data_IF_910371935014
#
_entry.id   IF_910371935014
#
_cell.length_a   1.000
_cell.length_b   1.000
_cell.length_c   1.000
_cell.angle_alpha   90.00
_cell.angle_beta   90.00
_cell.angle_gamma   90.00
#
_symmetry.space_group_name_H-M   'P 1'
#
loop_
_entity.id
_entity.type
_entity.pdbx_description
1 polymer ?
#
# COMPACT_ATOMS: atom_id res chain seq x y z
N UNK A 1 9.18 -13.92 -19.42
CA UNK A 1 10.43 -14.61 -19.12
C UNK A 1 11.51 -14.18 -20.91
N UNK A 2 11.48 -13.20 -21.35
CA UNK A 2 12.66 -12.76 -22.00
C UNK A 2 14.05 -12.71 -21.87
N UNK A 3 13.75 -12.61 -20.30
CA UNK A 3 15.51 -12.49 -19.67
C UNK A 3 16.37 -13.99 -19.64
N UNK A 4 15.36 -15.21 -20.34
CA UNK A 4 16.08 -16.60 -20.50
C UNK A 4 16.05 -17.35 -21.28
N UNK A 5 15.61 -16.78 -22.23
CA UNK A 5 16.00 -17.44 -23.21
C UNK A 5 15.89 -16.76 -24.81
N UNK A 6 17.44 -16.28 -24.93
CA UNK A 6 17.67 -16.46 -25.90
C UNK A 6 18.94 -15.22 -26.30
N UNK A 7 19.80 -15.29 -27.16
CA UNK A 7 20.96 -14.84 -27.87
C UNK A 7 19.89 -14.14 -29.31
N UNK A 8 19.94 -12.72 -28.64
CA UNK A 8 19.57 -11.49 -29.72
C UNK A 8 20.83 -11.25 -30.86
N UNK A 9 20.44 -11.71 -32.08
CA UNK A 9 21.25 -11.55 -33.13
C UNK A 9 21.41 -10.18 -33.49
N UNK A 10 22.34 -8.99 -33.27
CA UNK A 10 22.40 -7.56 -33.60
C UNK A 10 22.89 -7.60 -35.26
N UNK A 11 21.56 -6.73 -35.84
CA UNK A 11 21.40 -5.88 -36.81
C UNK A 11 21.70 -4.83 -36.30
N UNK A 12 21.76 -4.24 -38.02
CA UNK A 12 22.57 -2.90 -38.34
C UNK A 12 22.04 -2.14 -37.92
N UNK A 13 21.37 -1.47 -36.73
CA UNK A 13 20.56 -0.48 -36.16
C UNK A 13 21.42 0.83 -35.64
N UNK A 14 22.64 1.02 -35.26
CA UNK A 14 23.23 1.63 -34.70
C UNK A 14 25.09 2.41 -35.14
N UNK A 15 24.88 2.48 -36.22
CA UNK A 15 26.03 3.37 -36.94
C UNK A 15 25.70 4.66 -36.90
N UNK A 16 24.40 5.22 -36.62
CA UNK A 16 24.01 6.38 -36.26
C UNK A 16 24.28 6.98 -35.10
N UNK A 17 24.04 5.66 -33.76
CA UNK A 17 24.47 6.18 -32.18
C UNK A 17 25.94 6.52 -32.32
N UNK A 18 26.78 5.52 -32.47
CA UNK A 18 28.22 6.14 -32.81
C UNK A 18 28.53 6.99 -33.32
N UNK A 19 27.93 7.33 -34.10
CA UNK A 19 28.57 8.69 -35.07
C UNK A 19 27.94 9.82 -34.12
N UNK A 20 26.68 9.91 -33.26
CA UNK A 20 26.08 10.96 -32.77
C UNK A 20 27.63 10.75 -31.28
N UNK A 21 28.02 9.93 -31.07
CA UNK A 21 28.44 9.77 -29.49
C UNK A 21 27.88 9.41 -28.87
N UNK A 22 26.55 8.59 -28.51
CA UNK A 22 25.96 7.95 -27.76
C UNK A 22 26.29 7.16 -27.25
N UNK A 23 25.93 7.09 -25.08
CA UNK A 23 26.63 6.05 -24.51
C UNK A 23 26.68 4.71 -25.26
N UNK A 24 27.38 3.70 -25.08
CA UNK A 24 27.81 2.60 -25.67
C UNK A 24 28.15 1.63 -24.68
N UNK A 25 28.52 0.68 -24.80
CA UNK A 25 29.14 -0.57 -24.28
C UNK A 25 29.98 -1.79 -25.31
N UNK A 26 29.99 -0.87 -26.87
CA UNK A 26 31.00 -1.31 -27.97
C UNK A 26 30.26 -2.60 -28.16
N UNK A 27 28.74 -2.79 -28.36
CA UNK A 27 28.08 -4.35 -29.33
C UNK A 27 28.30 -4.24 -30.54
N UNK A 28 28.60 -5.05 -31.21
CA UNK A 28 28.87 -5.00 -32.73
C UNK A 28 27.68 -6.18 -33.55
N UNK A 29 28.03 -5.61 -34.99
CA UNK A 29 27.06 -6.07 -35.95
C UNK A 29 27.63 -7.25 -35.92
N UNK A 30 26.10 -8.72 -35.58
CA UNK A 30 26.39 -9.77 -35.87
C UNK A 30 27.18 -10.25 -34.30
N UNK A 31 26.82 -9.37 -33.33
CA UNK A 31 27.32 -10.17 -32.39
C UNK A 31 25.94 -10.39 -30.97
N UNK A 32 26.44 -12.04 -30.56
CA UNK A 32 25.47 -12.73 -29.97
C UNK A 32 25.36 -12.42 -28.93
N UNK A 33 24.26 -11.63 -28.08
CA UNK A 33 24.38 -11.11 -26.53
C UNK A 33 23.09 -11.67 -25.89
N UNK A 34 23.29 -12.26 -24.90
CA UNK A 34 21.86 -12.55 -24.40
C UNK A 34 20.93 -11.10 -23.93
N UNK A 35 19.74 -11.55 -23.87
CA UNK A 35 18.64 -9.91 -23.29
C UNK A 35 18.82 -9.58 -21.76
N UNK A 36 19.52 -10.37 -21.24
CA UNK A 36 19.58 -10.14 -19.80
C UNK A 36 20.61 -8.89 -19.49
N UNK A 37 22.46 -9.12 -20.43
CA UNK A 37 23.03 -8.41 -20.85
C UNK A 37 22.93 -7.35 -21.53
N UNK A 38 21.93 -7.45 -22.51
CA UNK A 38 21.44 -5.96 -23.10
C UNK A 38 20.52 -4.72 -21.86
N UNK A 39 20.25 -5.77 -20.60
CA UNK A 39 19.21 -4.77 -19.42
C UNK A 39 20.10 -4.52 -19.03
N UNK A 40 21.48 -4.96 -18.73
CA UNK A 40 22.72 -4.14 -17.87
C UNK A 40 23.12 -3.46 -18.12
N UNK A 41 23.43 -3.63 -19.45
CA UNK A 41 24.15 -2.44 -20.44
C UNK A 41 23.23 -1.01 -20.59
N UNK A 42 22.01 -1.14 -21.10
CA UNK A 42 20.95 -0.29 -20.84
C UNK A 42 20.40 0.28 -19.95
N UNK A 43 20.55 -0.16 -18.39
CA UNK A 43 20.24 0.67 -17.40
C UNK A 43 21.55 0.74 -16.79
N UNK A 44 22.89 0.28 -16.64
CA UNK A 44 23.85 0.79 -16.02
C UNK A 44 24.50 1.53 -16.62
N UNK A 45 24.69 1.73 -18.19
CA UNK A 45 25.72 2.47 -18.79
C UNK A 45 25.14 3.72 -19.78
N UNK A 46 23.14 3.72 -19.53
CA UNK A 46 22.69 4.26 -20.76
C UNK A 46 23.25 3.64 -22.20
N UNK A 47 23.24 2.46 -22.39
CA UNK A 47 24.18 2.18 -23.91
C UNK A 47 22.69 2.25 -24.79
N UNK A 48 22.87 3.01 -25.48
CA UNK A 48 22.37 3.22 -27.35
C UNK A 48 21.31 2.23 -27.66
N UNK A 49 22.86 2.12 -27.88
CA UNK A 49 22.78 0.59 -28.86
C UNK A 49 21.81 -0.77 -28.23
N UNK A 50 22.05 -0.55 -26.86
CA UNK A 50 21.12 -2.05 -25.97
C UNK A 50 19.71 -1.55 -25.81
N UNK A 51 19.16 -0.56 -26.07
CA UNK A 51 17.77 -0.12 -26.11
C UNK A 51 17.38 -0.17 -27.32
N UNK A 52 17.84 0.31 -28.41
CA UNK A 52 17.90 -0.09 -29.62
C UNK A 52 17.12 -1.37 -30.56
N UNK A 53 18.53 -2.42 -30.21
CA UNK A 53 18.67 -3.93 -30.03
C UNK A 53 17.38 -4.42 -29.18
N UNK A 54 16.92 -4.08 -28.02
CA UNK A 54 15.91 -4.59 -27.68
C UNK A 54 14.51 -3.97 -28.04
N UNK A 55 14.79 -2.42 -28.28
CA UNK A 55 13.51 -1.87 -29.38
C UNK A 55 12.91 -2.59 -30.19
N UNK A 56 14.14 -3.22 -31.20
CA UNK A 56 14.26 -3.99 -32.70
C UNK A 56 13.46 -5.52 -32.37
N UNK A 57 14.20 -6.00 -31.71
CA UNK A 57 13.78 -7.16 -31.29
C UNK A 57 12.83 -7.66 -30.93
N UNK A 58 11.76 -6.42 -29.94
CA UNK A 58 10.37 -6.51 -29.75
C UNK A 58 9.42 -6.06 -30.91
N UNK A 59 9.74 -5.30 -31.19
CA UNK A 59 8.78 -4.43 -32.36
C UNK A 59 8.84 -5.60 -33.66
N UNK A 60 9.45 -6.35 -33.71
CA UNK A 60 10.05 -7.30 -35.32
C UNK A 60 10.46 -6.50 -35.98
N UNK A 61 11.88 -6.28 -36.04
CA UNK A 61 12.82 -5.85 -36.73
C UNK A 61 12.50 -4.13 -37.35
N UNK A 62 11.09 -3.47 -35.99
CA UNK A 62 10.72 -1.92 -36.42
C UNK A 62 10.63 -1.30 -34.78
N UNK A 63 11.90 -0.44 -35.07
CA UNK A 63 11.68 0.50 -33.53
C UNK A 63 10.48 1.27 -33.40
N UNK A 64 10.11 1.81 -34.16
CA UNK A 64 8.72 2.74 -34.02
C UNK A 64 7.35 2.00 -33.63
N UNK A 65 7.51 0.72 -34.03
CA UNK A 65 6.11 -0.20 -33.07
C UNK A 65 6.58 -0.45 -32.07
N UNK A 66 7.75 -0.52 -31.34
CA UNK A 66 8.48 -0.43 -29.92
C UNK A 66 7.77 1.07 -29.33
N UNK A 67 8.38 2.08 -29.85
CA UNK A 67 8.06 3.23 -29.14
C UNK A 67 6.48 3.53 -29.27
N UNK A 68 6.01 3.55 -30.32
CA UNK A 68 4.54 3.10 -30.11
C UNK A 68 3.48 2.29 -29.13
N UNK A 69 4.29 1.23 -28.50
CA UNK A 69 3.91 0.56 -27.24
C UNK A 69 4.01 1.19 -26.16
N UNK A 70 5.62 2.01 -26.43
CA UNK A 70 6.21 2.97 -24.89
C UNK A 70 5.05 3.73 -24.81
N UNK A 71 4.75 4.47 -25.94
CA UNK A 71 3.76 5.80 -25.74
C UNK A 71 1.81 5.29 -25.03
N UNK A 72 2.19 3.79 -25.60
CA UNK A 72 0.22 3.22 -25.24
C UNK A 72 0.59 2.75 -23.49
N UNK A 73 1.63 2.33 -23.40
CA UNK A 73 1.85 1.85 -21.54
C UNK A 73 1.91 3.05 -20.93
N UNK A 74 2.60 4.39 -21.75
CA UNK A 74 2.72 5.33 -20.46
C UNK A 74 1.31 5.97 -20.48
N UNK A 75 0.28 5.72 -21.20
CA UNK A 75 -1.08 6.19 -21.82
C UNK A 75 -1.52 5.38 -20.20
N UNK A 76 -1.60 4.13 -20.52
CA UNK A 76 -2.33 3.30 -19.61
C UNK A 76 -1.94 3.59 -18.01
N UNK A 77 -0.50 3.58 -17.52
CA UNK A 77 -0.42 4.03 -16.36
C UNK A 77 -0.70 5.39 -15.57
N UNK A 78 -1.06 6.01 -16.86
CA UNK A 78 -1.30 7.15 -16.45
C UNK A 78 -0.29 8.63 -16.72
N UNK A 79 0.43 8.40 -17.03
CA UNK A 79 1.86 9.29 -17.44
C UNK A 79 1.50 10.03 -18.79
N UNK A 80 0.52 10.74 -18.79
CA UNK A 80 -0.31 11.67 -19.82
C UNK A 80 0.49 12.54 -20.12
N UNK A 81 1.43 13.03 -19.85
CA UNK A 81 2.25 14.46 -20.10
C UNK A 81 3.89 13.86 -20.42
N UNK A 82 3.48 12.44 -21.32
CA UNK A 82 4.90 12.01 -21.99
C UNK A 82 4.67 11.35 -22.61
N UNK A 83 5.49 11.58 -24.01
CA UNK A 83 5.92 11.25 -25.26
C UNK A 83 7.18 10.68 -25.54
N UNK A 84 7.52 9.83 -25.87
CA UNK A 84 8.51 8.85 -26.58
C UNK A 84 8.78 9.37 -27.98
N UNK A 85 9.97 9.79 -28.57
CA UNK A 85 10.60 9.93 -30.17
C UNK A 85 11.44 8.31 -30.45
N UNK A 86 11.85 7.95 -29.60
CA UNK A 86 13.07 6.67 -29.91
C UNK A 86 13.12 6.19 -28.28
N UNK A 87 13.70 5.04 -28.41
CA UNK A 87 13.91 3.93 -27.20
C UNK A 87 15.10 4.31 -26.36
N UNK A 88 15.95 4.66 -26.63
CA UNK A 88 17.34 5.22 -25.96
C UNK A 88 17.54 6.74 -25.58
N UNK A 89 16.51 7.46 -25.43
CA UNK A 89 16.92 8.44 -24.80
C UNK A 89 17.71 9.89 -25.40
N UNK A 90 18.24 9.68 -26.55
CA UNK A 90 18.97 10.87 -26.58
C UNK A 90 17.51 11.87 -27.69
N UNK A 91 18.21 13.46 -27.62
CA UNK A 91 17.32 14.43 -27.66
C UNK A 91 16.24 14.42 -29.08
N UNK A 92 15.24 14.70 -28.62
CA UNK A 92 14.22 14.71 -29.97
C UNK A 92 13.10 15.49 -29.53
N UNK A 93 12.95 16.99 -30.28
CA UNK A 93 11.82 17.95 -30.18
C UNK A 93 10.48 17.15 -29.88
N UNK A 94 10.08 16.34 -29.65
CA UNK A 94 9.09 15.26 -29.67
C UNK A 94 9.19 14.45 -28.21
N UNK A 95 10.16 14.49 -27.59
CA UNK A 95 10.02 13.98 -26.67
C UNK A 95 10.24 15.08 -25.28
N UNK A 96 9.31 14.11 -24.88
CA UNK A 96 9.12 15.48 -23.07
C UNK A 96 8.22 14.14 -22.38
N UNK A 97 8.74 14.59 -21.29
CA UNK A 97 8.40 13.88 -19.85
C UNK A 97 7.75 14.80 -18.92
N UNK A 98 7.37 14.75 -17.56
CA UNK A 98 7.22 15.14 -16.59
C UNK A 98 7.53 14.43 -15.12
N UNK A 99 8.13 14.89 -14.16
CA UNK A 99 8.68 14.22 -13.05
C UNK A 99 7.97 13.42 -11.98
N UNK A 100 6.31 13.72 -12.58
CA UNK A 100 5.21 13.11 -11.75
C UNK A 100 5.10 11.54 -12.69
N UNK A 101 5.21 11.57 -13.84
CA UNK A 101 5.14 10.84 -15.15
C UNK A 101 6.09 10.00 -14.96
N UNK A 102 7.30 10.14 -15.15
CA UNK A 102 8.52 9.43 -14.53
C UNK A 102 8.54 8.69 -13.31
N UNK A 103 8.22 9.07 -12.34
CA UNK A 103 7.51 8.60 -10.99
C UNK A 103 6.48 7.58 -11.51
N UNK A 104 5.51 7.64 -12.09
CA UNK A 104 4.56 6.41 -12.34
C UNK A 104 5.27 5.05 -13.22
N UNK A 105 6.12 5.76 -14.48
CA UNK A 105 6.73 4.70 -15.03
C UNK A 105 7.33 4.02 -14.37
N UNK A 106 8.17 4.41 -13.49
CA UNK A 106 9.07 4.15 -12.84
C UNK A 106 8.50 3.32 -11.39
N UNK A 107 7.47 3.62 -10.48
CA UNK A 107 6.69 2.53 -9.75
C UNK A 107 6.36 1.82 -10.36
N UNK A 108 5.53 1.90 -11.86
CA UNK A 108 5.07 0.63 -12.53
C UNK A 108 6.07 -0.35 -12.86
N UNK A 109 7.55 -0.08 -13.09
CA UNK A 109 8.25 -0.88 -13.45
C UNK A 109 9.04 -1.77 -12.12
N UNK A 110 9.12 -0.94 -10.96
CA UNK A 110 9.27 -1.48 -9.56
C UNK A 110 8.38 -2.68 -9.33
N UNK A 111 7.38 -2.32 -9.70
CA UNK A 111 6.02 -3.25 -9.20
C UNK A 111 5.69 -4.32 -9.74
N UNK A 112 6.34 -4.24 -11.47
CA UNK A 112 6.04 -5.47 -12.21
C UNK A 112 6.74 -6.80 -11.97
N UNK A 113 8.32 -6.37 -12.00
CA UNK A 113 8.94 -7.36 -11.87
C UNK A 113 10.28 -7.11 -10.72
N UNK A 114 10.76 -7.61 -9.98
CA UNK A 114 11.86 -7.95 -8.65
C UNK A 114 13.11 -7.53 -9.68
N UNK A 115 13.04 -8.14 -11.15
CA UNK A 115 14.36 -7.90 -12.06
C UNK A 115 15.06 -6.66 -11.95
N UNK A 116 13.61 -6.01 -12.40
CA UNK A 116 13.99 -4.34 -12.80
C UNK A 116 14.75 -4.12 -11.43
N UNK A 117 14.35 -4.06 -10.06
CA UNK A 117 15.51 -3.36 -9.18
C UNK A 117 16.68 -4.20 -9.16
N UNK A 118 17.14 -5.67 -9.31
CA UNK A 118 17.92 -5.96 -9.36
C UNK A 118 19.00 -5.31 -9.95
N UNK A 119 18.44 -5.42 -11.39
CA UNK A 119 19.45 -4.70 -12.52
C UNK A 119 19.79 -3.74 -11.86
N UNK A 120 18.73 -2.48 -11.78
CA UNK A 120 18.61 -1.01 -11.32
C UNK A 120 19.61 -0.79 -10.03
N UNK A 121 20.05 -1.87 -8.98
CA UNK A 121 20.76 -1.39 -7.99
C UNK A 121 21.98 -2.48 -8.13
N UNK A 122 21.85 -2.58 -9.14
CA UNK A 122 23.84 -3.36 -9.58
C UNK A 122 24.79 -2.20 -9.51
N UNK A 123 25.90 -2.10 -8.76
CA UNK A 123 26.93 -1.18 -9.34
C UNK A 123 27.65 -1.73 -10.24
N UNK A 124 28.32 -2.66 -10.67
CA UNK A 124 28.86 -3.16 -11.53
C UNK A 124 28.23 -4.89 -11.86
N UNK A 125 28.60 -4.76 -13.41
CA UNK A 125 28.38 -6.20 -14.08
C UNK A 125 29.01 -6.12 -15.25
N UNK A 126 29.44 -7.31 -15.36
CA UNK A 126 30.59 -7.93 -16.19
C UNK A 126 29.73 -8.73 -17.52
N UNK A 127 30.31 -7.99 -18.62
CA UNK A 127 29.28 -8.78 -19.87
C UNK A 127 30.40 -10.19 -19.84
N UNK A 128 29.72 -10.82 -20.64
CA UNK A 128 30.34 -12.16 -20.91
C UNK A 128 31.39 -11.92 -22.22
N UNK A 129 32.31 -12.93 -22.77
CA UNK A 129 33.10 -12.98 -23.71
C UNK A 129 32.00 -13.44 -24.56
N UNK A 130 32.16 -12.80 -26.14
CA UNK A 130 31.05 -13.21 -27.12
C UNK A 130 31.65 -13.10 -28.20
N UNK A 131 30.96 -13.70 -29.47
CA UNK A 131 31.49 -13.87 -31.08
C UNK A 131 32.27 -13.17 -31.10
N UNK A 132 32.28 -11.21 -30.71
CA UNK A 132 32.85 -10.26 -31.76
C UNK A 132 34.22 -9.80 -30.54
N UNK A 133 33.71 -9.91 -28.69
CA UNK A 133 34.27 -9.90 -28.19
C UNK A 133 34.97 -11.19 -27.27
N UNK A 134 36.46 -11.03 -27.54
CA UNK A 134 37.19 -12.71 -26.78
C UNK A 134 37.55 -12.30 -25.52
N UNK A 135 37.06 -11.59 -25.24
CA UNK A 135 36.92 -10.88 -23.35
C UNK A 135 35.82 -10.35 -23.00
N UNK A 136 35.74 -10.65 -21.76
CA UNK A 136 34.71 -10.16 -20.83
C UNK A 136 34.67 -8.37 -20.26
N UNK A 137 34.22 -7.62 -20.38
CA UNK A 137 33.79 -6.39 -20.47
C UNK A 137 33.02 -5.98 -18.96
N UNK A 138 34.16 -4.96 -17.65
CA UNK A 138 32.56 -5.02 -16.64
C UNK A 138 32.50 -3.58 -17.23
N UNK A 139 31.27 -3.35 -16.65
CA UNK A 139 30.15 -2.05 -17.06
C UNK A 139 29.86 -1.48 -15.34
N UNK A 140 29.76 -0.29 -15.50
CA UNK A 140 29.24 0.38 -13.57
C UNK A 140 28.65 1.38 -13.73
N UNK A 141 27.54 1.17 -13.19
CA UNK A 141 26.54 1.89 -12.82
C UNK A 141 26.94 3.41 -12.95
N UNK A 142 26.14 4.30 -13.66
CA UNK A 142 26.50 5.95 -13.96
C UNK A 142 26.05 6.56 -12.94
N UNK A 143 24.75 6.45 -11.81
CA UNK A 143 24.91 6.93 -10.57
C UNK A 143 25.87 6.76 -9.69
N UNK A 144 26.47 7.38 -9.34
CA UNK A 144 27.55 7.30 -8.40
C UNK A 144 27.39 7.42 -6.86
N UNK A 145 25.97 8.10 -6.88
CA UNK A 145 25.64 7.75 -5.52
C UNK A 145 26.03 6.80 -4.28
N UNK A 146 25.45 5.34 -5.41
CA UNK A 146 25.99 4.05 -4.79
C UNK A 146 26.94 3.49 -4.63
N UNK A 147 28.04 4.30 -4.77
CA UNK A 147 29.41 4.13 -4.61
C UNK A 147 30.10 4.58 -3.68
N UNK A 148 30.49 4.15 -2.34
CA UNK A 148 31.26 4.85 -1.88
C UNK A 148 32.72 5.64 -2.63
N UNK A 149 33.36 4.84 -3.49
CA UNK A 149 34.64 5.37 -4.14
C UNK A 149 34.61 6.33 -5.23
N UNK A 150 33.41 6.45 -5.30
CA UNK A 150 32.67 7.38 -6.89
C UNK A 150 31.52 8.69 -6.29
N UNK A 151 31.12 7.93 -5.31
CA UNK A 151 29.83 9.23 -5.25
C UNK A 151 30.83 10.31 -4.30
N UNK A 152 31.75 10.33 -3.70
CA UNK A 152 32.12 11.21 -2.60
C UNK A 152 31.39 12.00 -2.10
N UNK A 153 31.37 13.02 -1.73
CA UNK A 153 29.80 14.13 -0.59
C UNK A 153 28.82 13.67 -0.81
N UNK A 154 28.34 12.97 -2.22
CA UNK A 154 26.95 12.83 -2.66
C UNK A 154 26.69 11.18 -2.60
N UNK A 155 28.07 10.62 -2.06
CA UNK A 155 27.33 8.92 -1.82
C UNK A 155 26.59 8.47 -0.46
N UNK A 156 25.52 7.86 -1.06
CA UNK A 156 24.55 7.66 0.45
C UNK A 156 24.48 5.90 0.48
N UNK A 157 24.73 5.57 1.42
CA UNK A 157 24.53 3.69 1.84
C UNK A 157 23.12 3.82 1.27
N UNK A 158 21.90 4.28 1.91
CA UNK A 158 20.20 4.10 1.38
C UNK A 158 20.61 4.07 0.00
N UNK A 159 21.12 4.54 -0.91
CA UNK A 159 20.52 4.59 -2.49
C UNK A 159 20.29 3.63 -3.13
N UNK A 160 19.64 3.42 -3.81
CA UNK A 160 19.67 2.31 -4.94
C UNK A 160 19.18 2.96 -6.26
N UNK A 161 19.74 2.57 -7.36
CA UNK A 161 19.46 2.93 -8.61
C UNK A 161 19.22 4.58 -8.64
N UNK A 162 18.08 4.60 -9.75
CA UNK A 162 17.57 3.39 -10.58
C UNK A 162 18.78 3.74 -12.40
N UNK A 163 17.96 5.22 -12.68
CA UNK A 163 18.58 6.00 -13.68
C UNK A 163 19.07 7.24 -14.31
N UNK A 164 20.23 7.79 -14.35
CA UNK A 164 20.90 9.17 -14.49
C UNK A 164 20.75 9.34 -16.30
N UNK A 165 20.37 10.90 -16.84
CA UNK A 165 20.25 11.14 -17.84
C UNK A 165 21.22 12.45 -17.89
N UNK A 166 21.49 12.98 -18.73
CA UNK A 166 22.35 13.96 -19.36
C UNK A 166 22.22 14.67 -20.79
N UNK A 167 21.55 15.71 -20.69
CA UNK A 167 21.18 16.57 -22.10
C UNK A 167 22.38 18.02 -22.04
N UNK A 168 22.25 18.63 -23.13
CA UNK A 168 23.11 19.74 -23.09
C UNK A 168 22.58 20.75 -22.17
N UNK A 169 21.17 20.83 -21.60
CA UNK A 169 20.59 21.79 -20.71
C UNK A 169 20.72 21.13 -19.57
N UNK A 170 20.98 19.97 -19.29
CA UNK A 170 20.78 19.41 -18.11
C UNK A 170 20.85 17.79 -17.24
N UNK A 171 21.24 17.81 -15.82
CA UNK A 171 21.21 16.60 -15.86
C UNK A 171 19.52 16.03 -14.94
N UNK A 172 19.59 14.59 -15.10
CA UNK A 172 18.62 13.97 -14.81
C UNK A 172 18.88 12.95 -14.03
N UNK A 173 17.80 12.64 -13.22
CA UNK A 173 18.17 11.31 -11.80
C UNK A 173 16.98 10.78 -11.71
N UNK A 174 16.47 9.52 -11.84
CA UNK A 174 15.75 8.99 -10.86
C UNK A 174 16.35 8.01 -9.74
N UNK A 175 16.06 8.05 -8.88
CA UNK A 175 16.25 6.96 -7.88
C UNK A 175 15.85 6.53 -6.42
N UNK A 176 16.18 5.81 -6.11
CA UNK A 176 15.33 5.45 -4.79
C UNK A 176 16.37 5.29 -3.63
N UNK A 177 15.83 5.81 -2.42
CA UNK A 177 16.94 5.03 -1.07
C UNK A 177 15.86 4.81 -0.13
N UNK A 178 16.01 3.47 0.75
CA UNK A 178 15.68 2.91 1.76
C UNK A 178 16.47 3.01 3.16
N UNK A 179 15.62 3.54 4.10
CA UNK A 179 16.07 3.29 5.63
C UNK A 179 15.26 2.93 6.22
N UNK A 180 15.22 2.10 7.26
CA UNK A 180 14.90 1.74 8.73
C UNK A 180 13.13 1.12 8.07
N UNK A 181 13.32 0.23 6.99
CA UNK A 181 12.14 -0.58 5.77
C UNK A 181 11.22 0.13 5.31
N UNK A 182 11.36 1.58 5.21
CA UNK A 182 10.86 2.84 4.30
C UNK A 182 11.27 3.12 3.21
N UNK A 183 10.85 3.38 1.57
CA UNK A 183 11.78 3.86 0.95
C UNK A 183 10.98 5.38 0.56
N UNK A 184 11.71 6.25 -0.03
CA UNK A 184 11.76 7.15 -1.28
C UNK A 184 12.13 7.09 -2.63
N UNK A 185 11.17 7.21 -3.41
CA UNK A 185 11.82 7.96 -4.88
C UNK A 185 11.46 9.07 -5.67
N UNK A 186 12.83 9.50 -6.15
CA UNK A 186 13.11 10.87 -5.94
C UNK A 186 13.52 10.80 -7.67
N UNK A 187 12.59 12.03 -8.26
CA UNK A 187 12.78 12.65 -9.64
C UNK A 187 13.29 13.61 -9.65
N UNK A 188 14.79 13.83 -10.01
CA UNK A 188 15.18 15.07 -10.60
C UNK A 188 15.32 15.48 -12.10
N UNK A 189 14.96 16.41 -12.80
CA UNK A 189 14.90 17.00 -14.36
C UNK A 189 15.68 18.41 -14.23
N UNK A 190 16.14 18.42 -15.23
CA UNK A 190 16.78 19.26 -15.72
C UNK A 190 17.95 20.00 -14.97
N UNK A 191 18.55 19.47 -12.97
CA UNK A 191 19.55 20.00 -12.56
C UNK A 191 20.55 20.80 -13.55
N UNK A 192 21.07 22.11 -13.05
CA UNK A 192 22.20 22.74 -13.05
C UNK A 192 23.03 22.03 -14.12
N UNK A 193 23.60 22.23 -14.99
CA UNK A 193 24.66 22.17 -15.40
C UNK A 193 26.07 22.45 -15.65
N UNK A 194 25.82 23.73 -15.81
CA UNK A 194 26.34 25.03 -16.23
C UNK A 194 26.44 26.35 -15.57
N UNK A 195 27.09 26.73 -14.94
CA UNK A 195 27.14 28.27 -14.82
C UNK A 195 26.70 28.95 -15.70
N UNK A 196 26.26 30.41 -15.32
CA UNK A 196 25.73 31.88 -15.53
C UNK A 196 27.20 31.99 -17.19
N UNK A 197 28.03 31.93 -16.71
CA UNK A 197 29.34 31.82 -17.03
C UNK A 197 29.57 31.07 -18.86
N UNK A 198 28.89 29.88 -18.62
CA UNK A 198 29.25 29.01 -19.57
C UNK A 198 30.10 27.89 -18.66
N UNK A 199 30.87 27.55 -17.96
CA UNK A 199 31.76 26.78 -17.48
C UNK A 199 30.48 25.60 -16.77
N UNK A 200 31.14 24.18 -17.17
CA UNK A 200 30.78 23.05 -16.65
C UNK A 200 30.96 23.02 -15.07
N UNK A 201 29.70 22.56 -14.49
CA UNK A 201 29.87 22.60 -12.66
C UNK A 201 30.36 21.45 -12.44
N UNK A 202 30.91 21.13 -11.67
CA UNK A 202 31.78 19.94 -11.47
C UNK A 202 30.99 18.92 -10.94
N UNK A 203 30.46 19.33 -10.29
CA UNK A 203 29.84 17.77 -8.97
C UNK A 203 28.05 18.15 -9.92
N UNK A 204 27.80 16.80 -9.76
CA UNK A 204 26.27 16.76 -10.36
C UNK A 204 25.16 17.09 -9.49
N UNK A 205 24.88 18.08 -9.82
CA UNK A 205 23.65 18.74 -8.98
C UNK A 205 22.50 18.03 -8.84
N UNK A 206 22.10 16.74 -9.98
CA UNK A 206 20.96 15.83 -9.67
C UNK A 206 21.19 15.19 -8.57
N UNK A 207 22.72 15.10 -8.31
CA UNK A 207 22.93 14.18 -6.44
C UNK A 207 23.19 15.21 -5.51
N UNK A 208 23.77 16.06 -5.95
CA UNK A 208 23.22 17.20 -4.56
C UNK A 208 22.24 17.49 -4.65
N UNK A 209 21.27 17.76 -5.15
CA UNK A 209 19.47 17.76 -4.82
C UNK A 209 19.16 16.75 -4.39
N UNK A 210 19.42 15.30 -5.08
CA UNK A 210 18.97 13.76 -4.35
C UNK A 210 19.57 13.84 -3.04
N UNK A 211 20.48 13.93 -2.29
CA UNK A 211 21.43 13.94 -1.40
C UNK A 211 20.81 14.55 -0.37
N UNK A 212 20.62 16.20 -0.63
CA UNK A 212 19.84 17.00 0.21
C UNK A 212 18.61 16.40 0.90
N UNK A 213 17.80 16.16 -0.38
CA UNK A 213 16.19 16.10 -0.41
C UNK A 213 16.44 14.36 0.46
N UNK A 214 16.99 13.61 0.50
CA UNK A 214 17.04 12.03 1.13
C UNK A 214 17.41 12.34 2.56
N UNK A 215 18.61 13.33 2.90
CA UNK A 215 18.91 13.51 4.11
C UNK A 215 17.67 14.46 5.09
N UNK A 216 17.02 15.03 4.02
CA UNK A 216 16.21 15.94 4.69
C UNK A 216 14.57 15.18 5.32
N UNK A 217 14.24 13.92 4.17
CA UNK A 217 13.15 13.25 4.17
C UNK A 217 13.40 12.44 5.60
N UNK A 218 14.41 11.47 5.51
CA UNK A 218 15.07 10.61 6.60
C UNK A 218 15.02 11.06 8.22
N UNK A 219 15.65 12.47 7.99
CA UNK A 219 15.48 13.33 9.29
C UNK A 219 14.11 13.98 9.62
N UNK A 220 13.55 13.71 9.21
CA UNK A 220 12.15 15.18 9.17
C UNK A 220 10.97 13.89 9.00
N UNK A 221 10.94 12.61 8.82
CA UNK A 221 9.85 12.02 8.37
C UNK A 221 10.60 10.38 8.99
N UNK A 222 8.93 9.59 9.50
CA UNK A 222 9.73 8.13 9.98
C UNK A 222 8.06 7.48 9.87
N UNK A 223 8.24 6.04 9.85
CA UNK A 223 7.41 5.39 9.95
C UNK A 223 7.14 4.73 11.27
N UNK A 224 6.28 5.05 12.30
CA UNK A 224 5.98 5.22 13.59
C UNK A 224 4.75 4.12 13.83
N UNK A 225 4.70 3.68 14.43
CA UNK A 225 3.77 2.13 15.08
C UNK A 225 3.00 2.97 16.12
N UNK A 226 1.76 3.46 15.13
CA UNK A 226 0.50 4.46 16.04
C UNK A 226 -0.55 3.32 16.55
N UNK A 227 -0.77 1.97 16.30
CA UNK A 227 -1.37 1.12 16.97
C UNK A 227 -0.97 -0.29 17.25
N UNK A 228 -0.48 -0.40 18.34
CA UNK A 228 -0.49 -1.96 18.93
C UNK A 228 -1.53 -3.09 18.51
N UNK A 229 -1.35 -4.31 18.16
CA UNK A 229 -2.72 -5.22 18.96
C UNK A 229 -2.37 -5.84 20.29
N UNK A 230 -1.47 -5.47 21.01
CA UNK A 230 -1.28 -5.98 22.08
C UNK A 230 -1.54 -5.20 23.32
N UNK A 231 -1.96 -3.80 22.93
CA UNK A 231 -2.59 -2.69 23.91
C UNK A 231 -4.28 -2.67 23.77
N UNK A 232 -4.65 -3.02 24.83
CA UNK A 232 -6.32 -2.53 25.00
C UNK A 232 -6.23 -1.19 24.60
N UNK A 233 -8.00 -1.50 23.67
CA UNK A 233 -8.32 0.26 23.22
C UNK A 233 -9.46 0.87 24.11
N UNK A 234 -9.99 -0.06 24.73
CA UNK A 234 -11.53 0.23 25.54
C UNK A 234 -11.83 -1.31 26.49
N UNK A 235 -13.42 -1.37 26.77
CA UNK A 235 -13.93 -2.51 27.74
C UNK A 235 -14.83 -2.32 27.00
N UNK A 236 -15.66 -3.54 26.70
CA UNK A 236 -17.27 -3.83 26.30
C UNK A 236 -17.58 -4.21 27.67
N UNK A 237 -19.01 -4.13 27.78
CA UNK A 237 -20.15 -4.77 28.98
C UNK A 237 -20.30 -6.33 27.85
N UNK A 238 -20.36 -7.46 28.75
CA UNK A 238 -20.60 -8.71 28.42
C UNK A 238 -22.02 -9.01 29.08
N UNK A 239 -23.53 -8.93 28.97
CA UNK A 239 -24.22 -9.27 29.67
C UNK A 239 -24.41 -11.15 29.03
N UNK A 240 -25.16 -11.61 30.28
CA UNK A 240 -25.11 -13.27 30.64
C UNK A 240 -24.02 -14.01 30.31
N UNK A 241 -22.69 -13.42 30.94
CA UNK A 241 -21.85 -13.85 31.01
C UNK A 241 -21.42 -14.06 32.52
N UNK A 242 -20.82 -15.71 32.40
CA UNK A 242 -20.26 -16.44 33.54
C UNK A 242 -19.43 -16.06 35.02
N UNK A 243 -18.65 -15.85 34.71
CA UNK A 243 -17.61 -15.25 35.55
C UNK A 243 -17.13 -13.45 35.32
N UNK A 244 -17.46 -13.30 34.20
CA UNK A 244 -16.97 -11.33 34.26
C UNK A 244 -18.70 -10.73 33.52
N UNK A 245 -18.50 -9.38 33.37
CA UNK A 245 -19.61 -8.45 32.72
C UNK A 245 -18.73 -7.60 31.94
N UNK A 246 -17.68 -7.39 31.79
CA UNK A 246 -16.84 -6.92 30.80
C UNK A 246 -15.34 -7.23 30.44
N UNK A 247 -15.28 -7.39 29.16
CA UNK A 247 -13.69 -7.49 28.74
C UNK A 247 -12.75 -6.76 27.84
N UNK A 248 -12.11 -7.08 27.92
CA UNK A 248 -11.11 -5.43 27.13
C UNK A 248 -11.39 -6.19 25.88
N UNK A 249 -10.97 -5.21 24.75
CA UNK A 249 -10.76 -4.87 23.20
C UNK A 249 -9.48 -4.48 22.84
N UNK A 250 -9.07 -5.22 21.87
CA UNK A 250 -7.85 -5.24 21.05
C UNK A 250 -8.34 -4.95 19.90
N UNK A 251 -6.42 -4.03 18.94
CA UNK A 251 -7.24 -3.97 17.91
C UNK A 251 -6.78 -5.15 17.17
N UNK A 252 -7.52 -5.68 15.71
CA UNK A 252 -7.39 -7.03 15.18
C UNK A 252 -5.82 -6.89 14.40
N UNK A 253 -5.35 -5.37 14.31
CA UNK A 253 -3.98 -5.31 12.93
C UNK A 253 -3.33 -4.63 13.97
N UNK A 254 -2.28 -4.02 13.25
CA UNK A 254 -0.66 -3.19 14.18
C UNK A 254 -0.71 -2.07 12.94
N UNK A 255 -0.80 -0.74 13.39
CA UNK A 255 -0.54 0.11 12.18
C UNK A 255 0.76 0.96 12.19
N UNK A 256 1.53 0.53 11.27
CA UNK A 256 2.15 1.56 11.00
C UNK A 256 2.21 2.60 10.17
N UNK A 257 2.71 4.27 10.42
CA UNK A 257 1.89 5.37 9.70
C UNK A 257 3.33 6.12 9.44
N UNK A 258 3.67 6.33 7.98
CA UNK A 258 4.68 7.41 7.96
C UNK A 258 4.16 8.85 8.30
N UNK A 259 4.59 9.83 9.32
CA UNK A 259 4.70 10.69 9.86
C UNK A 259 5.20 11.82 10.08
N UNK A 260 5.41 12.67 10.62
CA UNK A 260 6.94 13.39 10.63
C UNK A 260 7.37 13.36 12.04
N UNK A 261 8.33 13.20 12.41
CA UNK A 261 9.22 12.79 13.45
C UNK A 261 8.84 13.30 15.04
N UNK A 262 8.47 15.07 14.55
CA UNK A 262 8.21 15.89 15.77
C UNK A 262 6.73 16.06 15.80
N UNK A 263 5.44 15.17 15.38
CA UNK A 263 3.89 14.47 15.74
C UNK A 263 4.05 14.42 16.97
N UNK A 264 3.31 14.92 17.80
CA UNK A 264 3.12 14.40 19.27
C UNK A 264 2.11 13.26 19.03
N UNK A 265 2.12 12.30 18.95
CA UNK A 265 1.16 10.42 20.10
C UNK A 265 -0.40 11.07 20.00
N UNK A 266 -0.20 11.89 20.81
CA UNK A 266 -1.43 12.50 21.49
C UNK A 266 -2.13 13.36 20.95
N UNK A 267 -1.81 14.07 19.52
CA UNK A 267 -2.86 14.31 18.31
C UNK A 267 -3.39 13.14 17.21
N UNK A 268 -3.01 12.04 17.71
CA UNK A 268 -3.72 10.99 16.87
C UNK A 268 -5.30 10.67 18.14
N UNK A 269 -5.89 11.53 17.10
CA UNK A 269 -7.56 11.20 17.60
C UNK A 269 -8.29 9.24 17.05
N UNK A 270 -8.86 8.84 18.22
CA UNK A 270 -8.99 7.31 18.08
C UNK A 270 -10.19 7.51 18.10
N UNK A 271 -11.25 7.12 17.30
CA UNK A 271 -12.63 7.10 17.41
C UNK A 271 -13.15 5.48 17.52
N UNK A 272 -13.63 5.43 18.47
CA UNK A 272 -14.51 3.75 18.65
C UNK A 272 -15.68 3.84 18.79
N UNK A 273 -16.17 2.93 17.88
CA UNK A 273 -17.03 2.10 17.67
C UNK A 273 -17.46 1.07 18.09
N UNK A 274 -18.32 1.28 19.59
CA UNK A 274 -18.54 -0.28 20.15
C UNK A 274 -20.36 -0.29 20.64
N UNK A 275 -20.63 -1.07 20.28
CA UNK A 275 -21.97 -1.05 20.91
C UNK A 275 -22.19 -1.43 22.49
N UNK A 276 -23.15 -0.68 23.09
CA UNK A 276 -23.08 -0.87 24.89
C UNK A 276 -22.86 -2.01 25.36
N UNK A 277 -23.39 -2.77 25.16
CA UNK A 277 -23.56 -4.35 25.45
C UNK A 277 -23.03 -5.76 24.38
N UNK A 278 -22.80 -6.59 24.77
CA UNK A 278 -22.72 -7.65 23.77
C UNK A 278 -23.37 -9.10 24.85
N UNK A 279 -23.97 -9.66 24.17
CA UNK A 279 -24.57 -11.30 24.79
C UNK A 279 -23.17 -12.55 24.94
N UNK A 280 -23.24 -12.67 25.76
CA UNK A 280 -22.40 -14.16 26.23
C UNK A 280 -22.82 -15.24 25.25
N UNK A 281 -22.51 -15.58 24.48
CA UNK A 281 -20.88 -16.64 24.44
C UNK A 281 -19.72 -15.67 23.88
N UNK A 282 -18.93 -15.50 23.57
CA UNK A 282 -17.46 -14.34 23.24
C UNK A 282 -16.76 -15.32 23.02
N UNK A 283 -16.31 -15.35 21.84
CA UNK A 283 -14.77 -16.04 21.61
C UNK A 283 -13.70 -14.92 21.06
N UNK A 284 -12.43 -15.62 21.89
CA UNK A 284 -11.49 -14.23 21.46
C UNK A 284 -11.23 -14.31 20.08
N UNK A 285 -10.60 -13.12 19.76
CA UNK A 285 -10.81 -12.42 18.79
C UNK A 285 -12.03 -12.12 17.68
N UNK A 286 -13.27 -12.68 18.27
CA UNK A 286 -14.02 -12.23 18.19
C UNK A 286 -14.45 -10.76 17.50
N UNK A 287 -15.01 -10.64 16.26
CA UNK A 287 -14.67 -8.51 15.90
C UNK A 287 -15.99 -8.25 16.93
N UNK A 288 -15.78 -6.76 17.69
CA UNK A 288 -16.99 -6.68 18.71
C UNK A 288 -17.82 -5.04 18.02
N UNK A 289 -16.60 -4.59 17.28
CA UNK A 289 -16.69 -3.08 16.85
C UNK A 289 -15.81 -2.50 15.84
N UNK A 290 -15.64 -1.29 15.68
CA UNK A 290 -14.40 -0.71 14.39
C UNK A 290 -13.71 0.38 15.60
N UNK A 291 -12.53 0.72 15.12
CA UNK A 291 -11.93 2.24 15.34
C UNK A 291 -11.41 2.88 14.21
N UNK A 292 -11.52 4.02 14.39
CA UNK A 292 -10.91 4.94 13.31
C UNK A 292 -9.76 6.09 13.76
N UNK A 293 -8.65 6.15 13.54
CA UNK A 293 -7.84 6.76 13.43
C UNK A 293 -7.30 8.17 12.67
N UNK A 294 -7.41 8.92 13.44
CA UNK A 294 -7.13 10.60 12.37
C UNK A 294 -6.26 11.44 12.46
N UNK A 295 -5.54 11.69 12.04
CA UNK A 295 -4.32 12.97 11.89
C UNK A 295 -5.29 13.85 11.66
N UNK A 296 -5.36 15.05 12.41
CA UNK A 296 -5.96 16.47 11.69
C UNK A 296 -6.44 16.29 10.60
N UNK A 297 -7.54 15.49 10.75
CA UNK A 297 -9.29 15.36 10.29
C UNK A 297 -8.75 14.17 9.04
N UNK A 298 -7.51 13.94 8.89
CA UNK A 298 -7.53 12.71 7.92
C UNK A 298 -7.52 11.42 8.42
N UNK A 299 -8.45 10.29 7.91
CA UNK A 299 -8.64 9.33 8.13
C UNK A 299 -7.01 8.34 8.23
N UNK A 300 -6.48 8.00 9.14
CA UNK A 300 -5.03 7.32 8.28
C UNK A 300 -5.26 5.83 8.43
N UNK A 301 -6.16 5.14 9.41
CA UNK A 301 -6.65 3.93 9.02
C UNK A 301 -7.88 3.68 9.96
N UNK A 302 -8.60 2.60 9.57
CA UNK A 302 -9.62 1.96 9.98
C UNK A 302 -9.41 0.42 10.52
N UNK A 303 -9.44 -0.11 11.44
CA UNK A 303 -9.50 -1.29 12.02
C UNK A 303 -10.44 -2.17 12.98
N UNK A 304 -10.59 -3.14 12.78
CA UNK A 304 -11.47 -3.77 13.79
C UNK A 304 -11.45 -4.14 15.52
N UNK A 305 -12.04 -3.98 15.85
CA UNK A 305 -11.62 -4.13 17.46
C UNK A 305 -12.32 -5.62 17.74
N UNK A 306 -11.44 -6.56 18.62
CA UNK A 306 -11.65 -8.05 18.42
C UNK A 306 -11.71 -7.93 20.49
N UNK A 307 -12.60 -9.05 20.72
CA UNK A 307 -12.64 -9.66 21.99
C UNK A 307 -10.98 -10.26 22.76
N UNK A 308 -10.49 -9.55 23.66
CA UNK A 308 -9.58 -9.93 24.08
C UNK A 308 -9.32 -11.38 24.68
N UNK A 309 -10.68 -12.30 25.42
CA UNK A 309 -11.03 -13.20 25.86
C UNK A 309 -11.90 -13.97 25.70
N UNK A 310 -12.19 -15.16 25.08
CA UNK A 310 -13.29 -16.13 25.72
C UNK A 310 -13.99 -15.86 26.75
N UNK A 311 -16.01 -15.93 26.62
CA UNK A 311 -16.84 -16.22 27.65
C UNK A 311 -17.76 -16.48 27.41
N UNK A 312 -18.16 -17.61 28.96
CA UNK A 312 -19.08 -18.56 28.35
C UNK A 312 -20.36 -17.89 28.78
N UNK A 313 -21.75 -18.58 28.29
CA UNK A 313 -22.84 -18.28 28.62
C UNK A 313 -23.23 -19.11 30.10
N UNK A 314 -23.71 -17.90 31.07
CA UNK A 314 -24.31 -18.56 32.24
C UNK A 314 -26.52 -19.15 31.80
N UNK A 315 -26.18 -20.02 31.87
CA UNK A 315 -27.56 -20.37 31.82
C UNK A 315 -28.54 -20.02 32.78
N UNK A 316 -27.95 -19.57 33.63
CA UNK A 316 -28.98 -19.02 35.18
C UNK A 316 -29.05 -17.64 34.36
N UNK A 317 -28.44 -16.95 34.42
CA UNK A 317 -28.89 -15.15 33.87
C UNK A 317 -29.70 -15.23 32.85
N UNK A 318 -29.47 -16.63 32.16
CA UNK A 318 -30.53 -16.60 30.85
C UNK A 318 -31.86 -17.02 31.06
N UNK A 319 -31.84 -17.75 32.19
CA UNK A 319 -33.00 -17.95 32.88
C UNK A 319 -33.84 -16.60 33.18
N UNK A 320 -33.13 -16.15 34.09
CA UNK A 320 -33.59 -15.24 34.81
C UNK A 320 -33.93 -13.71 34.06
N UNK A 321 -32.90 -13.66 32.44
CA UNK A 321 -33.92 -12.88 31.35
C UNK A 321 -35.03 -13.29 31.28
N UNK A 322 -35.01 -14.56 30.61
CA UNK A 322 -36.42 -14.78 29.90
C UNK A 322 -37.60 -15.33 31.09
N UNK A 323 -37.37 -15.58 31.93
CA UNK A 323 -38.28 -15.28 33.47
C UNK A 323 -38.81 -13.82 33.56
N UNK A 324 -38.16 -12.44 33.38
CA UNK A 324 -38.19 -11.46 33.41
C UNK A 324 -38.87 -11.24 32.72
N UNK A 325 -38.64 -11.38 30.90
CA UNK A 325 -39.12 -11.56 29.72
C UNK A 325 -40.66 -11.60 30.08
N UNK A 326 -40.82 -13.19 30.04
CA UNK A 326 -42.12 -13.02 29.95
C UNK A 326 -42.96 -12.69 31.14
N UNK A 327 -42.61 -11.89 32.38
CA UNK A 327 -43.57 -10.83 33.12
C UNK A 327 -43.79 -9.77 32.50
N UNK A 328 -42.92 -9.28 31.93
CA UNK A 328 -43.18 -7.96 30.86
C UNK A 328 -43.81 -8.08 29.69
N UNK A 329 -43.88 -9.37 28.93
CA UNK A 329 -44.14 -9.51 27.88
C UNK A 329 -45.50 -8.99 27.76
N UNK A 330 -46.17 -9.08 26.43
CA UNK A 330 -47.91 -8.41 26.25
C UNK A 330 -48.82 -10.09 26.84
N UNK A 331 -48.50 -11.41 26.51
CA UNK A 331 -49.03 -12.34 26.50
C UNK A 331 -48.90 -12.18 28.25
N UNK A 332 -48.02 -12.10 29.09
CA UNK A 332 -48.76 -12.31 30.58
C UNK A 332 -49.49 -11.21 31.05
N UNK A 333 -49.14 -9.76 30.44
CA UNK A 333 -50.71 -9.12 30.44
C UNK A 333 -51.97 -9.42 30.18
N UNK A 334 -51.92 -10.29 29.04
CA UNK A 334 -53.10 -10.75 28.56
C UNK A 334 -54.26 -11.70 29.90
N UNK A 335 -52.50 -12.54 30.17
CA UNK A 335 -53.01 -14.25 31.08
C UNK A 335 -54.14 -13.51 32.35
N UNK A 336 -53.32 -12.40 32.41
CA UNK A 336 -53.81 -11.40 33.85
C UNK A 336 -54.80 -10.99 33.65
N UNK A 337 -55.40 -10.31 32.38
CA UNK A 337 -56.65 -9.87 31.71
C UNK A 337 -57.34 -10.95 32.11
N UNK A 338 -57.56 -12.11 31.60
CA UNK A 338 -58.24 -13.29 31.07
C UNK A 338 -58.41 -13.89 32.68
N UNK A 339 -58.00 -13.81 33.54
CA UNK A 339 -57.86 -14.36 34.96
C UNK A 339 -58.87 -13.29 36.06
N UNK A 340 -58.49 -11.79 36.00
CA UNK A 340 -59.28 -11.50 36.45
C UNK A 340 -61.02 -11.32 35.70
N UNK A 341 -60.82 -11.27 34.75
CA UNK A 341 -62.57 -11.97 33.83
C UNK A 341 -62.85 -12.43 34.73
N UNK A 342 -62.55 -13.61 34.71
CA UNK A 342 -62.52 -15.14 35.24
C UNK A 342 -63.23 -14.73 36.95
N UNK A 343 -62.10 -13.93 37.55
CA UNK A 343 -62.79 -13.69 38.49
C UNK A 343 -63.95 -12.92 38.96
N UNK A 344 -64.22 -12.16 37.83
CA UNK A 344 -65.18 -11.46 37.84
C UNK A 344 -66.49 -12.02 37.45
N UNK A 345 -66.42 -12.81 36.82
CA UNK A 345 -67.43 -13.60 35.95
C UNK A 345 -67.90 -14.52 36.75
N UNK A 346 -66.89 -15.35 37.85
CA UNK A 346 -67.09 -16.26 39.06
C UNK A 346 -68.11 -15.15 40.16
N UNK A 347 -67.69 -14.16 40.39
CA UNK A 347 -68.05 -13.35 41.79
C UNK A 347 -69.60 -12.89 41.51
N UNK A 348 -69.61 -12.57 40.12
CA UNK A 348 -71.35 -12.63 39.34
C UNK A 348 -71.91 -13.99 39.24
N UNK A 349 -71.26 -15.33 38.98
CA UNK A 349 -72.01 -16.20 38.98
C UNK A 349 -72.75 -16.69 40.86
N UNK A 350 -71.66 -16.61 41.48
CA UNK A 350 -71.70 -16.39 43.07
C UNK A 350 -73.16 -15.80 43.36
N UNK A 351 -73.20 -14.34 43.41
CA UNK A 351 -74.30 -13.49 43.70
C UNK A 351 -75.75 -13.77 42.92
N UNK A 352 -75.43 -14.39 41.65
CA UNK A 352 -76.73 -14.91 41.51
C UNK A 352 -77.27 -16.28 41.89
N UNK A 353 -76.35 -17.06 42.07
CA UNK A 353 -76.18 -18.44 42.96
C UNK A 353 -77.25 -18.03 44.38
N UNK A 354 -76.16 -17.23 44.65
CA UNK A 354 -76.90 -17.00 46.76
C UNK A 354 -78.17 -16.30 46.16
N UNK A 355 -78.55 -15.02 45.44
CA UNK A 355 -79.75 -14.26 45.06
C UNK A 355 -81.20 -15.53 45.07
N UNK A 356 -80.54 -16.51 43.68
CA UNK A 356 -82.01 -17.40 43.75
C UNK A 356 -81.87 -18.23 44.92
N UNK A 357 -81.11 -18.44 45.78
CA UNK A 357 -81.10 -19.81 46.72
C UNK A 357 -81.66 -18.96 48.18
N UNK A 358 -81.35 -17.33 48.40
CA UNK A 358 -82.49 -16.84 48.83
C UNK A 358 -84.17 -16.64 48.65
N UNK A 359 -83.91 -16.58 47.60
CA UNK A 359 -85.45 -16.42 46.74
C UNK A 359 -86.27 -17.44 47.13
N UNK A 360 -85.39 -18.95 46.47
CA UNK A 360 -86.38 -20.17 46.93
C UNK A 360 -86.25 -20.17 48.23
N UNK A 361 -85.36 -19.77 49.26
CA UNK A 361 -85.55 -19.77 51.33
C UNK A 361 -86.96 -19.34 51.29
N UNK A 362 -87.28 -18.02 50.74
CA UNK A 362 -87.98 -17.01 51.20
C UNK A 362 -89.63 -17.41 50.99
N UNK A 363 -89.79 -18.86 49.59
CA UNK A 363 -90.89 -18.87 48.45
C UNK A 363 -90.96 -19.88 49.50
N UNK A 364 -90.39 -21.23 50.18
CA UNK A 364 -91.12 -21.51 51.28
C UNK A 364 -91.09 -21.69 52.38
N UNK A 365 -90.98 -20.20 53.10
CA UNK A 365 -91.46 -19.65 54.38
C UNK A 365 -92.99 -18.94 54.30
N UNK A 366 -93.47 -19.15 53.61
CA UNK A 366 -94.71 -18.48 52.98
C UNK A 366 -95.82 -19.54 52.45
N UNK A 367 -95.79 -20.87 52.66
CA UNK A 367 -96.74 -22.09 53.20
C UNK A 367 -96.44 -22.39 54.74
#
# INVERSE_FOLDING_TARGET
NLCEHGDVEVFSVFDELYTLGAANVDIRHGEDVRMIDLLYAMILRSACEAASIIANYIGNGDNAVFVEMMNQKAKEIGAVNTHFANPHGLPDDNQYTTAKDLYLITKYAMDMDPIFMTIASTESYTLPATNKHSQERTITHTNAMMSESRGGAQYSPYVHGIKTGATNTGRNLISTATKDAYSYTLVTLNAQRYYDNGDEITDNQSFVDAKQLYDWAFKNWAVRSVLKTSTPQGEIKVELAKDKDSIPVYPAEEVDYLMKQDIDMSALQRIIDLPESVDAPITEGQVLGTMELKLADVTIAKVDLVAGESLERSGWLEFLRNVKGFFTSVWFKLIIVVILLLIAAYIVLAILYNNRKQRRRKSKRRF
#
